data_IF_833449846076
#
_entry.id   IF_833449846076
#
_cell.length_a   1.000
_cell.length_b   1.000
_cell.length_c   1.000
_cell.angle_alpha   90.00
_cell.angle_beta   90.00
_cell.angle_gamma   90.00
#
_symmetry.space_group_name_H-M   'P 1'
#
loop_
_entity.id
_entity.type
_entity.pdbx_description
1 polymer ?
#
# COMPACT_ATOMS: atom_id res chain seq x y z
N UNK A 1 -9.86 -23.02 -35.09
CA UNK A 1 -10.30 -22.20 -33.93
C UNK A 1 -8.97 -23.27 -32.50
N UNK A 2 -8.12 -21.96 -32.21
CA UNK A 2 -6.76 -22.18 -31.13
C UNK A 2 -7.34 -22.35 -29.99
N UNK A 3 -7.49 -22.81 -29.43
CA UNK A 3 -8.23 -23.63 -27.60
C UNK A 3 -7.07 -22.95 -26.85
N UNK A 4 -7.08 -21.30 -26.23
CA UNK A 4 -6.13 -20.99 -25.54
C UNK A 4 -6.42 -22.10 -23.90
N UNK A 5 -5.59 -22.37 -23.67
CA UNK A 5 -5.23 -22.72 -22.46
C UNK A 5 -5.74 -22.24 -21.21
N UNK A 6 -6.51 -21.61 -20.64
CA UNK A 6 -6.21 -21.07 -19.40
C UNK A 6 -5.48 -21.83 -18.23
N UNK A 7 -4.52 -20.82 -18.28
CA UNK A 7 -3.54 -21.69 -17.07
C UNK A 7 -4.08 -21.05 -15.52
N UNK A 8 -3.63 -21.77 -14.77
CA UNK A 8 -4.47 -21.97 -13.42
C UNK A 8 -3.91 -20.21 -12.58
N UNK A 9 -3.60 -18.99 -13.30
CA UNK A 9 -3.24 -17.95 -13.10
C UNK A 9 -4.15 -17.40 -13.57
N UNK A 10 -4.75 -17.15 -14.91
CA UNK A 10 -6.56 -16.87 -14.71
C UNK A 10 -7.50 -17.08 -14.15
N UNK A 11 -7.22 -17.80 -13.06
CA UNK A 11 -8.85 -18.15 -12.32
C UNK A 11 -8.80 -17.21 -11.10
N UNK A 12 -7.33 -17.12 -10.84
CA UNK A 12 -7.59 -15.95 -9.34
C UNK A 12 -6.47 -15.14 -9.47
N UNK A 13 -7.20 -14.03 -10.25
CA UNK A 13 -6.35 -12.70 -10.05
C UNK A 13 -5.84 -12.01 -8.40
N UNK A 14 -6.91 -12.60 -7.42
CA UNK A 14 -6.36 -12.33 -6.28
C UNK A 14 -5.00 -12.19 -5.58
N UNK A 15 -4.39 -13.66 -6.08
CA UNK A 15 -2.77 -14.25 -5.62
C UNK A 15 -2.19 -13.76 -6.56
N UNK A 16 -2.61 -13.20 -7.95
CA UNK A 16 -0.95 -12.69 -8.46
C UNK A 16 -0.87 -10.97 -8.06
N UNK A 17 -1.47 -10.00 -6.46
CA UNK A 17 -0.87 -9.32 -6.34
C UNK A 17 0.29 -9.46 -5.35
N UNK A 18 0.68 -10.37 -4.72
CA UNK A 18 1.75 -10.04 -3.61
C UNK A 18 2.72 -11.18 -4.37
N UNK A 19 3.44 -11.57 -5.80
CA UNK A 19 3.93 -12.19 -6.58
C UNK A 19 4.71 -13.42 -5.64
N UNK A 20 4.14 -14.42 -4.89
CA UNK A 20 4.20 -15.33 -3.99
C UNK A 20 4.04 -16.30 -4.43
N UNK A 21 5.06 -17.26 -4.36
CA UNK A 21 5.27 -19.02 -4.62
C UNK A 21 4.49 -19.44 -3.90
N UNK A 22 3.07 -20.34 -4.42
CA UNK A 22 1.92 -20.83 -3.15
C UNK A 22 3.11 -22.30 -2.26
N UNK A 23 4.36 -22.67 -3.29
CA UNK A 23 4.99 -24.03 -2.11
C UNK A 23 6.09 -23.21 -1.29
N UNK A 24 6.17 -21.73 -1.13
CA UNK A 24 7.07 -21.16 -0.67
C UNK A 24 6.73 -20.91 1.16
N UNK A 25 7.35 -21.70 1.80
CA UNK A 25 6.84 -21.35 3.47
C UNK A 25 7.30 -20.26 4.56
N UNK A 26 5.98 -19.78 4.75
CA UNK A 26 6.12 -18.56 5.06
C UNK A 26 5.40 -18.75 6.45
N UNK A 27 5.64 -17.53 7.49
CA UNK A 27 5.38 -17.45 8.58
C UNK A 27 4.86 -15.99 8.46
N UNK A 28 3.44 -16.71 9.10
CA UNK A 28 2.28 -14.90 9.35
C UNK A 28 2.67 -14.44 10.48
N UNK A 29 2.79 -13.13 9.98
CA UNK A 29 3.75 -12.47 10.97
C UNK A 29 2.35 -12.23 12.70
N UNK A 30 3.20 -12.34 13.81
CA UNK A 30 2.19 -12.29 14.77
C UNK A 30 1.45 -10.70 14.85
N UNK A 31 0.43 -10.28 14.35
CA UNK A 31 -0.45 -8.72 14.09
C UNK A 31 -0.31 -8.79 15.81
N UNK A 32 0.02 -7.48 16.31
CA UNK A 32 -0.17 -6.96 17.54
C UNK A 32 -1.41 -6.29 18.11
N UNK A 33 -2.57 -6.49 17.07
CA UNK A 33 -3.89 -5.83 17.24
C UNK A 33 -4.57 -7.37 17.29
N UNK A 34 -5.16 -7.93 18.22
CA UNK A 34 -6.04 -8.64 18.54
C UNK A 34 -5.94 -9.91 18.55
N UNK A 35 -5.52 -10.73 19.42
CA UNK A 35 -5.30 -12.47 19.76
C UNK A 35 -6.80 -12.36 20.39
N UNK A 36 -7.57 -13.55 19.78
CA UNK A 36 -8.78 -14.92 20.11
C UNK A 36 -8.24 -15.52 20.86
N UNK A 37 -8.31 -16.22 21.79
CA UNK A 37 -8.04 -17.35 22.40
C UNK A 37 -9.10 -18.29 22.24
N UNK A 38 -8.93 -20.17 20.77
CA UNK A 38 -9.34 -20.91 20.94
C UNK A 38 -9.26 -22.05 21.83
N UNK A 39 -10.62 -22.96 22.05
CA UNK A 39 -9.72 -23.87 23.37
C UNK A 39 -10.28 -24.94 21.86
N UNK A 40 -9.62 -26.15 21.85
CA UNK A 40 -9.54 -27.18 20.89
C UNK A 40 -9.66 -28.46 21.68
N UNK A 41 -10.47 -29.42 21.63
CA UNK A 41 -10.02 -30.69 21.88
C UNK A 41 -9.24 -31.65 21.30
N UNK A 42 -8.35 -32.70 21.35
CA UNK A 42 -7.61 -33.35 19.98
C UNK A 42 -7.71 -34.88 21.05
N UNK A 43 -7.62 -35.44 19.78
CA UNK A 43 -7.34 -36.64 20.35
C UNK A 43 -5.92 -37.00 20.65
N UNK A 44 -4.96 -37.93 21.70
CA UNK A 44 -3.91 -38.03 22.59
C UNK A 44 -3.00 -38.13 21.19
N UNK A 45 -3.36 -39.03 20.71
CA UNK A 45 -2.36 -39.59 19.15
C UNK A 45 -2.13 -38.20 18.26
N UNK A 46 -3.38 -37.50 18.03
CA UNK A 46 -2.90 -36.56 17.42
C UNK A 46 -1.55 -35.46 17.78
N UNK A 47 -2.38 -35.14 19.13
CA UNK A 47 -1.25 -34.00 20.26
C UNK A 47 0.38 -34.73 20.19
N UNK A 48 0.58 -36.17 19.99
CA UNK A 48 1.67 -36.60 20.34
C UNK A 48 2.39 -36.38 19.08
N UNK A 49 1.62 -36.68 17.66
CA UNK A 49 1.84 -36.78 16.30
C UNK A 49 2.74 -34.88 16.15
N UNK A 50 2.03 -34.14 16.82
CA UNK A 50 1.90 -32.45 16.44
C UNK A 50 3.56 -32.46 17.43
N UNK A 51 3.40 -32.81 18.58
CA UNK A 51 4.63 -32.83 19.51
C UNK A 51 5.87 -33.20 18.88
N UNK A 52 5.80 -34.65 18.18
CA UNK A 52 6.85 -34.88 17.53
C UNK A 52 7.16 -34.49 16.40
N UNK A 53 6.31 -33.97 15.21
CA UNK A 53 6.73 -33.04 14.00
C UNK A 53 7.26 -31.77 14.54
N UNK A 54 7.12 -30.87 15.33
CA UNK A 54 7.92 -29.94 16.42
C UNK A 54 9.26 -29.71 17.03
N UNK A 55 9.39 -31.43 16.90
CA UNK A 55 10.75 -31.73 18.07
C UNK A 55 11.58 -32.03 17.12
N UNK A 56 10.93 -32.71 15.75
CA UNK A 56 11.77 -32.76 14.63
C UNK A 56 12.68 -31.87 14.13
N UNK A 57 12.48 -30.79 14.29
CA UNK A 57 12.84 -29.36 13.49
C UNK A 57 12.98 -29.48 12.24
N UNK A 58 12.37 -29.90 11.88
CA UNK A 58 12.50 -30.33 10.04
C UNK A 58 11.49 -29.19 9.56
N UNK A 59 10.64 -28.68 10.27
CA UNK A 59 9.87 -27.45 9.95
C UNK A 59 9.96 -26.48 10.78
N UNK A 60 10.00 -24.67 10.29
CA UNK A 60 9.89 -24.27 11.06
C UNK A 60 9.30 -23.89 11.99
N UNK A 61 8.47 -24.63 13.03
CA UNK A 61 7.30 -24.64 13.97
C UNK A 61 8.40 -24.37 15.05
N UNK A 62 7.91 -23.16 15.80
CA UNK A 62 8.50 -22.79 17.14
C UNK A 62 7.53 -23.96 18.49
N UNK A 63 6.31 -23.64 18.48
CA UNK A 63 5.22 -24.17 19.05
C UNK A 63 4.54 -24.89 17.98
N UNK A 64 3.42 -25.78 18.94
CA UNK A 64 1.91 -26.24 18.26
C UNK A 64 1.08 -25.26 17.67
N UNK A 65 0.82 -24.02 18.72
CA UNK A 65 0.49 -23.04 18.12
C UNK A 65 0.79 -21.96 17.06
N UNK A 66 2.02 -22.71 16.53
CA UNK A 66 2.27 -22.07 15.02
C UNK A 66 2.27 -22.83 14.36
N UNK A 67 2.16 -24.09 14.04
CA UNK A 67 1.38 -25.15 13.19
C UNK A 67 0.33 -24.96 12.86
N UNK A 68 -0.74 -24.95 13.98
CA UNK A 68 -2.19 -24.29 14.54
C UNK A 68 -2.64 -22.91 13.07
N UNK A 69 -1.51 -22.21 13.48
CA UNK A 69 -1.98 -21.04 12.89
C UNK A 69 -1.78 -21.43 11.51
N UNK A 70 -0.65 -21.52 11.00
CA UNK A 70 -0.50 -22.00 9.62
C UNK A 70 -1.28 -22.96 8.86
N UNK A 71 -1.87 -24.55 10.06
CA UNK A 71 -2.78 -25.04 9.48
C UNK A 71 -4.32 -24.13 8.85
N UNK A 72 -4.40 -23.17 9.84
CA UNK A 72 -5.90 -22.32 9.68
C UNK A 72 -6.01 -21.93 8.81
N UNK A 73 -4.58 -20.91 8.80
CA UNK A 73 -4.58 -20.09 7.36
C UNK A 73 -4.36 -20.50 5.99
N UNK A 74 -3.92 -21.43 5.85
CA UNK A 74 -4.25 -22.02 4.29
C UNK A 74 -5.24 -23.14 4.48
N UNK A 75 -6.07 -23.59 5.30
CA UNK A 75 -7.05 -23.82 5.04
C UNK A 75 -8.37 -23.13 4.62
N UNK A 76 -7.91 -22.16 5.03
CA UNK A 76 -8.98 -20.89 5.14
C UNK A 76 -9.04 -19.76 3.72
N UNK A 77 -7.95 -20.35 3.03
CA UNK A 77 -7.24 -20.05 1.85
C UNK A 77 -7.66 -21.25 0.88
N UNK A 78 -7.38 -21.95 0.75
CA UNK A 78 -8.28 -23.23 0.21
C UNK A 78 -9.64 -23.10 0.63
N UNK A 79 -10.52 -23.01 1.55
CA UNK A 79 -11.99 -22.43 1.53
C UNK A 79 -12.53 -21.72 0.76
N UNK A 80 -11.88 -20.17 0.76
CA UNK A 80 -11.66 -19.46 -0.20
C UNK A 80 -11.47 -19.36 -1.29
N UNK A 81 -10.88 -20.54 -1.80
CA UNK A 81 -10.69 -20.89 -3.67
C UNK A 81 -11.87 -21.35 -4.01
N UNK A 82 -12.63 -22.00 -3.51
CA UNK A 82 -13.94 -22.31 -3.83
C UNK A 82 -15.04 -21.36 -4.46
N UNK A 83 -15.57 -21.78 -4.89
CA UNK A 83 -17.06 -20.53 -5.85
C UNK A 83 -17.64 -20.56 -4.99
N UNK A 84 -17.40 -19.79 -3.61
CA UNK A 84 -19.04 -20.38 -2.70
C UNK A 84 -19.19 -18.75 -2.35
N UNK A 85 -20.81 -18.90 -2.86
CA UNK A 85 -21.62 -17.55 -2.36
C UNK A 85 -21.42 -16.69 -1.16
N UNK A 86 -20.38 -17.22 -0.05
CA UNK A 86 -20.57 -16.87 1.11
C UNK A 86 -20.02 -15.68 0.74
N UNK A 87 -21.14 -14.24 1.08
CA UNK A 87 -20.29 -12.71 1.31
C UNK A 87 -18.82 -12.92 1.72
N UNK A 88 -17.56 -12.90 1.36
CA UNK A 88 -16.41 -13.07 2.33
C UNK A 88 -16.40 -11.86 3.09
N UNK A 89 -16.90 -11.75 4.33
CA UNK A 89 -16.37 -10.98 5.15
C UNK A 89 -14.93 -10.79 5.35
N UNK A 90 -14.33 -11.18 5.32
CA UNK A 90 -12.83 -11.15 5.31
C UNK A 90 -11.94 -9.93 4.20
N UNK A 91 -12.48 -10.18 3.21
CA UNK A 91 -12.59 -9.69 1.62
C UNK A 91 -12.84 -8.00 1.88
N UNK A 92 -13.96 -7.57 2.10
CA UNK A 92 -15.11 -6.95 2.53
C UNK A 92 -13.55 -5.76 4.03
N UNK A 93 -13.20 -6.51 5.39
CA UNK A 93 -12.48 -5.87 6.00
C UNK A 93 -11.05 -5.65 5.24
N UNK A 94 -10.40 -6.52 4.21
CA UNK A 94 -9.45 -6.20 3.48
C UNK A 94 -9.73 -4.58 2.70
N UNK A 95 -10.58 -4.66 2.31
CA UNK A 95 -10.79 -3.58 1.50
C UNK A 95 -10.93 -2.34 2.05
N UNK A 96 -11.65 -2.62 3.22
CA UNK A 96 -11.83 -1.70 4.50
C UNK A 96 -10.49 -1.21 5.25
N UNK A 97 -9.74 -1.94 5.15
CA UNK A 97 -7.94 -1.74 5.63
C UNK A 97 -7.45 -1.06 5.00
N UNK A 98 -7.44 -1.24 3.07
CA UNK A 98 -7.06 -0.97 2.28
C UNK A 98 -7.23 0.86 2.11
N UNK A 99 -8.81 0.87 2.36
CA UNK A 99 -9.01 2.21 2.12
C UNK A 99 -8.91 3.19 3.44
N UNK A 100 -8.65 2.10 4.62
CA UNK A 100 -7.97 3.10 6.05
C UNK A 100 -6.77 3.43 5.54
N UNK A 101 -6.08 2.55 5.27
CA UNK A 101 -4.41 3.20 5.05
C UNK A 101 -4.43 3.86 3.85
N UNK A 102 -5.47 4.03 2.84
CA UNK A 102 -5.45 5.41 1.91
C UNK A 102 -5.57 6.51 2.27
N UNK A 103 -6.87 6.70 3.30
CA UNK A 103 -7.19 7.77 3.98
C UNK A 103 -6.18 8.55 5.10
N UNK A 104 -5.24 7.60 5.64
CA UNK A 104 -4.54 7.82 6.29
C UNK A 104 -3.14 8.62 5.90
N UNK A 105 -2.61 7.97 4.41
CA UNK A 105 -1.78 8.54 3.96
C UNK A 105 -2.16 10.04 3.06
N UNK A 106 -3.38 9.91 2.75
CA UNK A 106 -4.17 11.40 2.16
C UNK A 106 -4.37 12.17 3.29
N UNK A 107 -4.46 12.23 4.41
CA UNK A 107 -4.23 12.83 5.90
C UNK A 107 -3.03 13.54 5.82
N UNK A 108 -2.16 12.68 6.19
CA UNK A 108 -0.87 12.96 6.48
C UNK A 108 0.21 13.54 5.27
N UNK A 109 0.00 13.39 3.83
CA UNK A 109 0.08 14.03 2.71
C UNK A 109 -0.67 15.36 2.18
N UNK A 110 -1.55 15.73 2.87
CA UNK A 110 -2.35 16.85 3.16
C UNK A 110 -1.86 18.10 4.25
N UNK A 111 -1.33 17.45 4.72
CA UNK A 111 -1.52 18.33 6.45
C UNK A 111 0.10 19.10 5.76
N UNK A 112 0.75 17.57 5.10
CA UNK A 112 2.24 18.81 4.48
C UNK A 112 1.81 20.15 3.68
N UNK A 113 1.27 19.43 2.82
CA UNK A 113 0.93 20.43 1.88
C UNK A 113 0.11 21.63 2.69
N UNK A 114 -0.77 21.58 3.35
CA UNK A 114 -1.18 22.94 3.97
C UNK A 114 -0.40 23.51 4.92
N UNK A 115 0.94 22.38 5.19
CA UNK A 115 1.84 23.66 6.02
C UNK A 115 3.01 23.92 5.17
N UNK A 116 3.05 23.81 4.38
CA UNK A 116 4.08 24.44 2.81
C UNK A 116 2.89 25.40 2.42
N UNK A 117 1.64 25.06 2.34
CA UNK A 117 0.86 26.71 1.56
C UNK A 117 0.86 27.51 2.70
N UNK A 118 0.59 27.40 3.97
CA UNK A 118 0.91 28.34 4.95
C UNK A 118 2.33 29.41 4.74
N UNK A 119 3.16 28.32 4.64
CA UNK A 119 4.86 29.14 4.24
C UNK A 119 4.60 29.60 3.36
N UNK A 120 4.23 29.33 2.35
CA UNK A 120 4.45 30.08 1.00
C UNK A 120 3.21 31.56 0.90
N UNK A 121 2.22 31.35 1.62
CA UNK A 121 0.98 32.53 2.14
C UNK A 121 1.71 33.46 2.93
N UNK A 122 2.89 33.21 3.37
CA UNK A 122 3.36 33.98 4.29
C UNK A 122 4.47 34.71 3.73
N UNK A 123 4.74 34.41 2.78
CA UNK A 123 6.27 34.84 2.20
C UNK A 123 5.63 36.12 1.15
N UNK A 124 4.61 35.50 1.00
CA UNK A 124 3.46 36.63 -0.46
C UNK A 124 2.77 37.74 0.33
N UNK A 125 2.69 37.12 1.68
CA UNK A 125 2.33 38.56 2.32
C UNK A 125 3.50 39.60 2.73
N UNK A 126 4.55 38.84 2.71
CA UNK A 126 5.51 39.71 3.22
C UNK A 126 6.25 40.20 1.76
N UNK A 127 5.36 40.21 0.66
CA UNK A 127 5.75 40.72 -0.55
C UNK A 127 7.39 39.86 -1.12
N UNK A 128 7.67 38.99 -1.02
CA UNK A 128 8.95 38.43 -1.34
C UNK A 128 8.53 37.00 -1.94
N UNK A 129 8.33 37.55 -3.35
CA UNK A 129 7.74 36.67 -4.51
C UNK A 129 8.40 36.23 -4.65
N UNK A 130 9.59 35.81 -4.93
CA UNK A 130 10.63 35.32 -5.53
C UNK A 130 11.05 33.75 -4.44
N UNK A 131 10.76 34.01 -2.89
CA UNK A 131 10.93 33.02 -2.05
C UNK A 131 9.76 32.31 -2.39
N UNK A 132 8.47 33.08 -2.09
CA UNK A 132 7.28 32.31 -2.47
C UNK A 132 7.30 31.40 -3.94
N UNK A 133 7.58 31.88 -4.97
CA UNK A 133 8.05 31.00 -6.38
C UNK A 133 8.88 30.19 -5.81
N UNK A 134 10.25 30.41 -5.47
CA UNK A 134 11.15 28.90 -5.20
C UNK A 134 10.42 28.07 -4.75
N UNK A 135 9.31 27.91 -2.98
CA UNK A 135 9.41 27.39 -2.41
C UNK A 135 7.75 26.78 -3.32
N UNK A 136 7.02 27.32 -3.19
CA UNK A 136 5.85 26.68 -4.27
C UNK A 136 6.54 25.77 -5.70
N UNK A 137 7.11 26.06 -6.69
CA UNK A 137 8.23 25.42 -7.25
C UNK A 137 8.66 23.75 -6.95
N UNK A 138 9.28 24.18 -5.66
CA UNK A 138 10.11 22.86 -5.07
C UNK A 138 9.08 21.71 -4.59
N UNK A 139 7.98 22.51 -3.99
CA UNK A 139 6.95 21.90 -3.42
C UNK A 139 6.17 21.25 -4.84
N UNK A 140 5.62 21.30 -5.92
CA UNK A 140 5.24 20.49 -6.94
C UNK A 140 6.17 20.28 -7.66
N UNK A 141 7.57 20.31 -7.91
CA UNK A 141 8.28 18.97 -8.20
C UNK A 141 8.46 17.80 -7.43
N UNK A 142 8.03 18.22 -6.30
CA UNK A 142 8.58 17.26 -5.19
C UNK A 142 7.50 16.69 -5.11
N UNK A 143 6.10 16.85 -5.44
CA UNK A 143 4.84 16.40 -5.34
C UNK A 143 4.85 15.50 -6.72
N UNK A 144 5.46 15.82 -7.85
CA UNK A 144 5.56 15.77 -9.28
C UNK A 144 6.92 14.22 -9.16
N UNK A 145 7.39 14.01 -8.27
CA UNK A 145 8.35 13.26 -8.32
C UNK A 145 7.99 11.78 -7.91
N UNK A 146 6.69 12.30 -7.15
CA UNK A 146 6.11 11.10 -6.34
C UNK A 146 5.22 10.16 -7.31
N UNK A 147 5.49 8.47 -7.13
CA UNK A 147 4.69 7.32 -7.74
C UNK A 147 3.53 8.03 -8.43
N UNK A 148 3.07 7.47 -9.63
CA UNK A 148 1.81 7.97 -10.15
C UNK A 148 0.91 7.31 -9.14
N UNK A 149 0.30 8.05 -8.55
CA UNK A 149 -0.91 7.83 -7.93
C UNK A 149 -2.08 8.62 -8.11
N UNK A 150 -3.80 8.47 -8.23
CA UNK A 150 -4.59 9.68 -7.50
C UNK A 150 -4.18 10.30 -6.96
N UNK A 151 -3.61 10.41 -5.93
CA UNK A 151 -3.79 11.46 -4.51
C UNK A 151 -2.46 12.45 -5.60
N UNK A 152 -1.31 11.98 -5.89
CA UNK A 152 -0.67 12.78 -7.01
C UNK A 152 -1.39 13.82 -7.76
N UNK A 153 -2.03 13.64 -8.56
CA UNK A 153 -2.87 14.28 -9.78
C UNK A 153 -3.36 15.76 -9.27
N UNK A 154 -4.38 14.71 -8.35
CA UNK A 154 -5.34 15.87 -7.16
C UNK A 154 -4.47 17.03 -6.37
N UNK A 155 -3.11 16.92 -5.99
CA UNK A 155 -2.34 17.78 -5.42
C UNK A 155 -1.69 18.38 -6.34
N UNK A 156 -1.30 18.09 -7.43
CA UNK A 156 -0.93 19.29 -8.32
C UNK A 156 -2.17 20.11 -9.18
N UNK A 157 -3.33 19.12 -8.83
CA UNK A 157 -4.21 20.29 -9.06
C UNK A 157 -4.60 21.01 -8.65
N UNK A 158 -4.69 21.02 -6.81
CA UNK A 158 -4.59 21.66 -6.03
C UNK A 158 -3.82 23.05 -5.69
N UNK A 159 -2.35 22.38 -5.79
CA UNK A 159 -1.16 23.56 -6.33
C UNK A 159 -1.67 24.58 -7.44
N UNK A 160 -2.04 23.61 -8.38
CA UNK A 160 -1.75 24.95 -9.21
C UNK A 160 -3.39 25.58 -9.60
N UNK A 161 -3.99 25.27 -9.01
CA UNK A 161 -5.40 26.47 -8.66
C UNK A 161 -5.04 27.16 -7.86
N UNK A 162 -4.20 26.92 -5.97
CA UNK A 162 -4.25 28.08 -5.29
C UNK A 162 -2.77 29.03 -6.12
N UNK A 163 -1.77 28.29 -6.65
CA UNK A 163 -0.31 29.19 -6.49
C UNK A 163 -0.06 29.06 -8.19
N UNK A 164 -0.77 28.63 -9.11
CA UNK A 164 -0.91 28.78 -10.74
C UNK A 164 -0.20 29.93 -11.56
N UNK A 165 -0.71 31.06 -10.72
CA UNK A 165 0.06 32.72 -11.45
C UNK A 165 1.89 32.21 -10.65
N UNK A 166 2.10 32.12 -10.02
CA UNK A 166 3.03 31.76 -9.13
C UNK A 166 4.03 30.60 -10.27
N UNK A 167 3.27 29.58 -9.96
CA UNK A 167 4.49 28.77 -11.27
C UNK A 167 4.44 28.77 -12.91
N UNK A 168 3.68 29.42 -13.30
CA UNK A 168 3.54 30.09 -14.50
C UNK A 168 4.54 31.37 -14.71
N UNK A 169 4.89 32.02 -13.95
CA UNK A 169 6.15 33.09 -13.75
C UNK A 169 7.51 32.31 -13.88
N UNK A 170 7.34 30.93 -13.36
CA UNK A 170 8.79 30.55 -13.68
C UNK A 170 8.93 30.05 -14.75
N UNK A 171 7.55 29.32 -15.84
CA UNK A 171 8.33 28.97 -17.12
C UNK A 171 8.46 30.07 -18.07
N UNK A 172 8.67 31.26 -17.76
CA UNK A 172 8.91 32.00 -18.41
C UNK A 172 10.47 32.72 -18.71
N UNK A 173 10.66 32.58 -17.37
CA UNK A 173 11.90 32.80 -17.17
C UNK A 173 13.19 31.29 -17.22
N UNK A 174 12.57 30.48 -17.51
CA UNK A 174 13.43 29.19 -18.17
C UNK A 174 13.68 29.41 -19.18
N UNK A 175 12.66 29.70 -20.10
CA UNK A 175 12.42 29.27 -21.40
C UNK A 175 13.05 30.44 -22.45
N UNK A 176 12.78 32.19 -21.43
CA UNK A 176 14.06 32.63 -22.03
C UNK A 176 15.31 32.86 -21.81
N UNK A 177 16.42 32.19 -20.95
CA UNK A 177 17.36 31.62 -20.52
C UNK A 177 17.77 30.60 -21.55
N UNK A 178 17.13 29.95 -21.74
CA UNK A 178 17.46 28.30 -22.52
C UNK A 178 17.30 28.90 -24.46
N UNK A 179 16.60 30.16 -24.47
CA UNK A 179 17.05 30.87 -25.71
C UNK A 179 17.86 31.68 -26.12
N UNK A 180 18.62 32.24 -25.03
CA UNK A 180 19.60 33.08 -25.02
C UNK A 180 21.71 31.86 -25.58
N UNK A 181 20.93 30.78 -24.75
CA UNK A 181 21.95 29.95 -24.87
C UNK A 181 22.50 29.41 -26.16
N UNK A 182 21.44 29.79 -27.43
CA UNK A 182 21.44 28.54 -28.14
C UNK A 182 21.83 29.49 -29.48
N UNK A 183 21.67 30.57 -29.58
CA UNK A 183 22.13 31.20 -30.70
C UNK A 183 23.47 32.25 -30.45
#
# INVERSE_FOLDING_TARGET
>A
MSSKKITKRDKYPLLERTGHDPDEFRYPVKDSDGHVRIWLSLPTAVSDQIEFIIRSHQFPYAAATDLFRHAVHRHLEWLLSFPTRIKNIMSQINIMREMLIEEDAKAAASEVVEKLATVTDRYIAMRRWKDAQNIAGRIYDQINKSPDSYWRDRMIAEMRMRYGELLDMKFDVETKIKGLEGG
#
